data_IF_340527770795
#
_entry.id   IF_340527770795
#
_cell.length_a   1.000
_cell.length_b   1.000
_cell.length_c   1.000
_cell.angle_alpha   90.00
_cell.angle_beta   90.00
_cell.angle_gamma   90.00
#
_symmetry.space_group_name_H-M   'P 1'
#
loop_
_entity.id
_entity.type
_entity.pdbx_description
1 polymer ?
#
# COMPACT_ATOMS: atom_id res chain seq x y z
N UNK A 1 13.31 -10.60 8.88
CA UNK A 1 12.58 -9.43 9.15
C UNK A 1 11.08 -9.51 8.32
N UNK A 2 10.24 -9.27 8.72
CA UNK A 2 8.57 -9.95 8.18
C UNK A 2 7.91 -8.33 8.06
N UNK A 3 7.89 -8.22 6.61
CA UNK A 3 7.11 -7.19 5.96
C UNK A 3 5.61 -7.44 6.01
N UNK A 4 4.36 -6.87 5.88
CA UNK A 4 3.10 -6.74 5.64
C UNK A 4 2.99 -5.75 4.32
N UNK A 5 2.47 -6.52 3.22
CA UNK A 5 1.72 -5.52 2.15
C UNK A 5 0.43 -5.40 2.32
N UNK A 6 -0.43 -4.39 2.20
CA UNK A 6 -1.54 -4.13 2.61
C UNK A 6 -2.05 -3.66 0.89
N UNK A 7 -2.89 -4.28 -0.07
CA UNK A 7 -3.72 -4.25 -0.40
C UNK A 7 -4.49 -3.16 -0.23
N UNK A 8 -5.46 -2.18 -0.40
CA UNK A 8 -6.47 -1.24 0.61
C UNK A 8 -7.60 -1.46 0.05
N UNK A 9 -7.98 -1.84 -1.38
CA UNK A 9 -9.15 -2.78 -1.24
C UNK A 9 -9.55 -4.39 -1.58
N UNK A 10 -10.72 -4.63 -1.70
CA UNK A 10 -10.79 -6.10 -1.18
C UNK A 10 -10.82 -7.22 -2.55
N UNK A 11 -10.35 -6.53 -3.62
CA UNK A 11 -9.81 -7.63 -4.98
C UNK A 11 -9.05 -9.07 -4.08
N UNK A 12 -9.26 -9.71 -3.67
CA UNK A 12 -8.21 -11.01 -3.64
C UNK A 12 -7.47 -11.23 -5.11
N UNK A 13 -8.19 -10.94 -6.37
CA UNK A 13 -7.41 -11.22 -7.29
C UNK A 13 -6.50 -10.64 -7.59
N UNK A 14 -5.75 -9.67 -7.31
CA UNK A 14 -4.96 -8.54 -6.70
C UNK A 14 -4.03 -8.54 -6.03
N UNK A 15 -4.61 -9.09 -4.88
CA UNK A 15 -4.00 -9.23 -3.74
C UNK A 15 -2.92 -10.54 -4.64
N UNK A 16 -3.40 -11.73 -4.95
CA UNK A 16 -2.81 -12.78 -5.51
C UNK A 16 -1.79 -12.77 -6.49
N UNK A 17 -2.20 -11.72 -7.10
CA UNK A 17 -1.09 -10.68 -8.51
C UNK A 17 0.44 -10.23 -7.75
N UNK A 18 -0.54 -9.34 -6.48
CA UNK A 18 0.77 -8.77 -5.83
C UNK A 18 2.21 -9.99 -5.33
N UNK A 19 1.00 -10.66 -4.39
CA UNK A 19 1.84 -12.29 -3.93
C UNK A 19 2.65 -12.85 -4.61
N UNK A 20 2.42 -13.24 -6.03
CA UNK A 20 3.03 -13.93 -6.67
C UNK A 20 4.42 -13.09 -7.32
N UNK A 21 3.90 -11.69 -8.25
CA UNK A 21 5.52 -10.70 -8.38
C UNK A 21 6.20 -10.66 -6.82
N UNK A 22 5.84 -10.39 -6.08
CA UNK A 22 6.72 -10.13 -4.61
C UNK A 22 7.41 -11.23 -3.93
N UNK A 23 6.65 -12.52 -4.44
CA UNK A 23 7.72 -13.94 -4.35
C UNK A 23 8.67 -14.13 -5.08
N UNK A 24 8.81 -13.27 -6.69
CA UNK A 24 9.76 -13.27 -7.50
C UNK A 24 10.96 -12.20 -7.02
N UNK A 25 10.99 -11.20 -6.09
CA UNK A 25 11.68 -10.35 -5.66
C UNK A 25 12.23 -10.49 -4.57
N UNK A 26 11.59 -10.93 -3.52
CA UNK A 26 12.10 -11.42 -1.90
C UNK A 26 13.21 -12.21 -1.94
N UNK A 27 14.10 -11.14 -1.22
CA UNK A 27 15.49 -11.63 -0.68
C UNK A 27 15.38 -12.97 0.27
N UNK A 28 16.55 -13.29 0.81
CA UNK A 28 16.78 -14.50 1.49
C UNK A 28 16.71 -13.48 3.23
N UNK A 29 15.77 -13.99 4.07
CA UNK A 29 15.55 -13.16 5.02
C UNK A 29 14.65 -12.38 5.05
N UNK A 30 13.79 -11.53 4.48
CA UNK A 30 12.67 -11.36 4.18
C UNK A 30 11.33 -11.81 3.85
N UNK A 31 10.66 -11.87 4.84
CA UNK A 31 9.05 -12.55 4.84
C UNK A 31 8.47 -11.28 4.19
N UNK A 32 7.72 -11.79 3.28
CA UNK A 32 6.42 -10.69 2.49
C UNK A 32 4.64 -11.49 2.86
N UNK A 33 4.07 -10.63 3.72
CA UNK A 33 2.70 -11.04 3.54
C UNK A 33 1.78 -10.52 3.00
N UNK A 34 1.49 -10.65 2.31
CA UNK A 34 0.28 -9.84 1.31
C UNK A 34 -0.96 -10.21 1.55
N UNK A 35 -1.83 -8.95 2.13
CA UNK A 35 -3.15 -9.10 2.66
C UNK A 35 -4.02 -7.93 2.35
N UNK A 36 -5.14 -8.55 2.01
CA UNK A 36 -6.30 -7.03 1.58
C UNK A 36 -7.16 -7.27 2.90
N UNK A 37 -7.73 -5.90 3.47
CA UNK A 37 -9.20 -6.10 4.03
C UNK A 37 -10.55 -7.10 3.45
N UNK A 38 -10.93 -7.54 4.30
CA UNK A 38 -12.65 -8.18 3.88
C UNK A 38 -13.88 -7.12 3.48
N UNK A 39 -13.87 -6.38 3.74
CA UNK A 39 -14.61 -4.82 3.67
C UNK A 39 -14.18 -3.84 2.91
N UNK A 40 -15.35 -3.26 2.35
CA UNK A 40 -14.30 -1.54 1.39
C UNK A 40 -14.79 -1.91 -0.35
N UNK A 41 -14.54 -0.87 -0.56
CA UNK A 41 -14.65 -0.75 -2.15
C UNK A 41 -13.53 -2.24 -2.98
N UNK A 42 -14.22 -2.64 -4.15
CA UNK A 42 -13.39 -3.86 -5.08
C UNK A 42 -12.09 -3.11 -5.89
N UNK A 43 -12.47 -1.91 -6.03
CA UNK A 43 -11.48 -1.03 -6.44
C UNK A 43 -11.58 0.25 -6.11
N UNK A 44 -10.50 1.37 -5.98
CA UNK A 44 -10.21 2.67 -5.63
C UNK A 44 -10.46 3.36 -6.89
N UNK A 45 -10.99 4.20 -7.39
CA UNK A 45 -11.61 4.89 -8.90
C UNK A 45 -11.87 6.17 -8.53
N UNK A 46 -12.11 6.84 -7.38
CA UNK A 46 -12.77 8.10 -6.46
C UNK A 46 -12.14 8.33 -5.65
N UNK A 47 -11.95 9.68 -4.97
CA UNK A 47 -11.68 9.90 -3.52
C UNK A 47 -12.51 9.62 -2.71
N UNK A 48 -14.35 9.22 -2.93
CA UNK A 48 -15.21 8.63 -2.54
C UNK A 48 -14.55 7.03 -2.07
N UNK A 49 -14.37 6.61 -2.62
CA UNK A 49 -13.47 4.86 -2.90
C UNK A 49 -12.38 4.91 -1.94
N UNK A 50 -11.54 5.83 -1.94
CA UNK A 50 -10.90 6.18 -0.68
C UNK A 50 -10.76 6.18 0.28
N UNK A 51 -11.85 7.30 0.50
CA UNK A 51 -12.53 7.33 1.80
C UNK A 51 -13.15 6.34 2.52
N UNK A 52 -13.75 5.45 1.41
CA UNK A 52 -13.96 3.91 2.36
C UNK A 52 -13.16 2.91 2.38
N UNK A 53 -11.80 2.91 1.90
CA UNK A 53 -10.85 2.01 1.83
C UNK A 53 -9.73 2.42 3.05
N UNK A 54 -9.80 3.28 3.65
CA UNK A 54 -9.08 4.08 4.60
C UNK A 54 -9.52 3.26 6.14
N UNK A 55 -10.63 3.32 7.00
CA UNK A 55 -10.30 2.35 7.75
C UNK A 55 -10.32 1.36 8.01
N UNK A 56 -11.05 0.37 6.84
CA UNK A 56 -10.12 -1.11 6.98
C UNK A 56 -9.00 -1.21 6.94
N UNK A 57 -8.28 -0.47 6.31
CA UNK A 57 -6.72 -0.87 5.34
C UNK A 57 -5.98 0.13 7.20
N UNK A 58 -6.57 1.05 8.03
CA UNK A 58 -5.79 1.21 9.28
C UNK A 58 -5.92 -0.21 10.16
N UNK A 59 -7.38 -0.62 10.32
CA UNK A 59 -6.95 -1.82 10.97
C UNK A 59 -6.22 -2.86 11.05
N UNK A 60 -5.93 -3.44 9.68
CA UNK A 60 -4.65 -4.19 9.04
C UNK A 60 -3.71 -3.55 10.00
N UNK A 61 -3.44 -2.31 9.64
CA UNK A 61 -1.89 -1.93 10.25
C UNK A 61 -1.51 -1.95 11.43
N UNK A 62 -2.57 -1.82 12.33
CA UNK A 62 -2.80 -1.69 13.91
C UNK A 62 -2.75 -3.13 14.11
N UNK A 63 -3.10 -4.50 13.62
CA UNK A 63 -3.07 -5.33 13.43
C UNK A 63 -1.50 -6.23 13.18
N UNK A 64 -1.05 -5.49 12.26
CA UNK A 64 0.46 -5.65 11.76
C UNK A 64 1.56 -5.50 13.07
N UNK A 65 1.43 -4.24 13.70
CA UNK A 65 2.37 -3.80 14.64
C UNK A 65 2.57 -5.34 15.90
N UNK A 66 0.80 -5.58 16.64
CA UNK A 66 0.44 -6.24 17.04
C UNK A 66 0.98 -7.88 16.97
N UNK A 67 0.90 -8.34 15.66
CA UNK A 67 1.05 -9.46 15.10
C UNK A 67 3.05 -10.11 14.32
N UNK A 68 3.28 -8.44 15.23
CA UNK A 68 5.04 -8.79 15.27
C UNK A 68 5.75 -8.38 13.54
N UNK A 69 5.01 -7.86 13.31
CA UNK A 69 5.59 -7.71 11.81
C UNK A 69 6.54 -6.02 12.39
N UNK A 70 7.90 -6.00 11.08
CA UNK A 70 8.80 -5.53 11.41
C UNK A 70 8.26 -4.07 10.78
N UNK A 71 7.68 -3.98 9.51
CA UNK A 71 7.03 -2.96 8.51
C UNK A 71 6.02 -3.15 7.76
N UNK A 72 5.15 -2.12 7.43
CA UNK A 72 3.73 -2.11 6.71
C UNK A 72 4.10 -1.36 5.17
N UNK A 73 3.89 -1.80 4.10
CA UNK A 73 3.63 -1.42 2.74
C UNK A 73 2.45 -1.41 2.37
N UNK A 74 1.67 -0.32 2.16
CA UNK A 74 0.56 0.36 1.16
C UNK A 74 1.06 0.09 -0.07
N UNK A 75 0.18 -0.59 -0.44
CA UNK A 75 0.53 -1.22 -2.21
C UNK A 75 -0.81 -0.58 -3.04
N UNK A 76 -1.12 0.69 -3.11
CA UNK A 76 -1.72 1.66 -3.04
C UNK A 76 -1.59 2.73 -4.30
N UNK A 77 -0.95 3.17 -5.42
CA UNK A 77 -0.52 4.01 -5.41
C UNK A 77 -1.03 6.13 -4.82
N UNK A 78 -2.30 5.99 -4.95
CA UNK A 78 -2.73 7.20 -3.93
C UNK A 78 -2.53 7.16 -2.57
N UNK A 79 -1.72 5.91 -1.81
CA UNK A 79 -1.29 5.63 -0.46
C UNK A 79 -2.54 6.46 0.66
N UNK A 80 -3.47 5.73 0.16
CA UNK A 80 -4.55 6.39 1.19
C UNK A 80 -4.20 6.27 2.51
N UNK A 81 -4.80 6.91 3.28
CA UNK A 81 -4.22 6.54 4.82
C UNK A 81 -2.89 6.65 5.16
N UNK A 82 -2.11 6.61 4.65
CA UNK A 82 0.03 6.90 4.85
C UNK A 82 -0.32 7.88 6.12
N UNK A 83 -0.50 8.65 6.19
CA UNK A 83 -0.28 9.59 7.55
C UNK A 83 -0.87 9.36 8.28
N UNK A 84 -1.86 8.74 8.64
CA UNK A 84 -3.08 8.54 9.67
C UNK A 84 -2.19 6.77 10.29
N UNK A 85 -1.85 6.04 9.03
CA UNK A 85 -1.09 4.23 9.45
C UNK A 85 0.23 5.05 10.02
N UNK A 86 0.81 6.33 9.50
CA UNK A 86 2.03 6.04 10.54
C UNK A 86 2.08 6.78 12.03
N UNK A 87 0.53 7.53 12.30
CA UNK A 87 0.43 7.75 13.41
C UNK A 87 0.09 6.54 14.54
N UNK A 88 -0.32 5.71 14.25
CA UNK A 88 -1.29 4.67 14.57
C UNK A 88 0.23 3.84 15.01
N UNK A 89 1.00 3.52 14.11
CA UNK A 89 1.88 2.47 14.63
C UNK A 89 3.31 3.07 14.71
N UNK A 90 4.10 2.37 15.80
CA UNK A 90 5.60 2.45 15.70
C UNK A 90 6.26 1.79 14.84
N UNK A 91 5.85 1.10 14.27
CA UNK A 91 6.91 0.62 12.65
C UNK A 91 6.89 0.63 11.75
N UNK A 92 7.69 1.26 10.48
CA UNK A 92 7.70 1.93 9.67
C UNK A 92 6.45 1.83 8.65
N UNK A 93 5.86 2.40 8.09
CA UNK A 93 4.73 2.38 7.30
C UNK A 93 5.20 3.51 5.96
N UNK A 94 5.46 2.61 5.03
CA UNK A 94 5.86 2.97 3.32
C UNK A 94 4.50 2.88 2.33
N UNK A 95 4.40 3.75 1.85
CA UNK A 95 3.49 4.19 0.67
C UNK A 95 3.92 3.84 -0.65
N UNK A 96 3.77 3.14 -1.28
CA UNK A 96 4.30 3.01 -2.91
C UNK A 96 4.30 4.41 -3.77
N UNK A 97 3.44 4.98 -3.47
CA UNK A 97 3.31 6.15 -4.47
C UNK A 97 4.00 7.62 -3.79
N UNK A 98 4.19 7.71 -2.55
CA UNK A 98 5.38 8.47 -2.35
C UNK A 98 6.43 7.78 -2.38
N UNK A 99 6.39 6.57 -2.53
CA UNK A 99 7.96 5.90 -2.40
C UNK A 99 8.67 6.09 -3.42
N UNK A 100 7.83 6.06 -4.45
CA UNK A 100 7.91 5.96 -6.10
C UNK A 100 8.26 7.14 -7.18
N UNK A 101 7.71 8.55 -6.47
CA UNK A 101 7.62 10.13 -6.43
C UNK A 101 9.34 10.40 -6.32
N UNK A 102 9.56 10.20 -5.51
CA UNK A 102 11.05 10.14 -4.64
C UNK A 102 11.81 9.20 -5.45
N UNK A 103 11.80 8.59 -5.48
CA UNK A 103 12.97 7.74 -6.36
C UNK A 103 12.73 8.41 -7.60
N UNK A 104 11.57 8.60 -8.10
CA UNK A 104 11.83 9.13 -9.63
C UNK A 104 12.67 11.22 -9.64
N UNK A 105 12.41 11.24 -8.65
CA UNK A 105 13.10 12.76 -8.33
C UNK A 105 14.38 12.32 -8.40
N UNK A 106 14.85 11.13 -7.47
CA UNK A 106 16.45 11.19 -7.55
C UNK A 106 16.74 10.93 -8.64
N UNK A 107 16.55 10.59 -9.85
CA UNK A 107 16.55 9.66 -10.82
C UNK A 107 16.69 10.55 -12.05
N UNK A 108 16.03 11.68 -12.26
CA UNK A 108 15.99 12.63 -12.77
C UNK A 108 14.95 13.90 -12.39
N UNK A 109 15.34 15.12 -13.45
CA UNK A 109 15.56 16.22 -13.03
C UNK A 109 13.77 16.29 -13.61
N UNK A 110 13.04 16.01 -14.47
CA UNK A 110 11.78 15.47 -14.55
C UNK A 110 11.23 14.22 -14.91
N UNK A 111 10.26 14.06 -14.73
CA UNK A 111 9.14 12.43 -14.66
C UNK A 111 7.49 13.23 -15.17
N UNK A 112 6.98 12.51 -15.81
CA UNK A 112 5.67 12.34 -15.79
C UNK A 112 5.45 11.00 -15.09
N UNK A 113 3.88 11.63 -13.93
CA UNK A 113 3.12 10.11 -13.77
C UNK A 113 2.06 10.09 -14.79
N UNK A 114 1.79 8.72 -15.24
CA UNK A 114 1.09 8.51 -15.96
C UNK A 114 -0.42 7.68 -14.83
N UNK A 115 -1.31 8.53 -15.38
CA UNK A 115 -3.17 7.93 -14.40
C UNK A 115 -3.86 7.57 -15.38
N UNK A 116 -4.71 6.49 -14.79
CA UNK A 116 -6.21 6.32 -15.58
C UNK A 116 -6.62 7.14 -15.38
N UNK A 117 -7.16 7.86 -14.53
CA UNK A 117 -8.29 8.58 -14.01
C UNK A 117 -7.93 9.87 -13.77
N UNK A 118 -8.86 10.85 -14.64
CA UNK A 118 -8.51 12.47 -14.63
C UNK A 118 -8.74 13.05 -13.21
N UNK A 119 -9.26 12.33 -12.39
CA UNK A 119 -9.24 13.05 -10.99
C UNK A 119 -8.40 12.73 -10.35
N UNK A 120 -7.36 12.33 -10.67
CA UNK A 120 -6.00 12.15 -9.83
C UNK A 120 -4.93 12.53 -10.79
N UNK A 121 -5.49 13.71 -11.08
CA UNK A 121 -4.52 14.59 -11.79
C UNK A 121 -4.76 16.18 -11.04
N UNK A 122 -3.68 16.55 -10.44
CA UNK A 122 -3.67 17.66 -9.41
C UNK A 122 -3.76 18.79 -10.17
#
# INVERSE_FOLDING_TARGET
MRIIVINPNTSESMTDHLRRELASISGSGVELVCVNPDHGPVSIESAFDEALAIPPTLDLVRGAERDGFDAVVLACFSDPGLEAARELVSIPVVGIGESALHLAAQLGRRFTVLTTIPQRVP
#
